data_IF_130984207850
#
_entry.id   IF_130984207850
#
_cell.length_a   1.000
_cell.length_b   1.000
_cell.length_c   1.000
_cell.angle_alpha   90.00
_cell.angle_beta   90.00
_cell.angle_gamma   90.00
#
_symmetry.space_group_name_H-M   'P 1'
#
loop_
_entity.id
_entity.type
_entity.pdbx_description
1 polymer ?
#
# COMPACT_ATOMS: atom_id res chain seq x y z
N UNK A 1 -26.01 -0.88 -22.56
CA UNK A 1 -25.76 -2.40 -22.38
C UNK A 1 -24.20 -2.47 -21.59
N UNK A 2 -23.85 -0.78 -22.05
CA UNK A 2 -22.40 -0.64 -21.02
C UNK A 2 -22.88 0.03 -19.51
N UNK A 3 -23.76 0.21 -19.13
CA UNK A 3 -24.08 0.77 -17.92
C UNK A 3 -24.07 -0.54 -16.64
N UNK A 4 -24.57 -1.53 -17.22
CA UNK A 4 -24.80 -2.56 -16.38
C UNK A 4 -23.53 -3.87 -16.13
N UNK A 5 -22.39 -3.18 -17.10
CA UNK A 5 -20.58 -3.47 -16.92
C UNK A 5 -20.40 -3.10 -15.90
N UNK A 6 -20.64 -1.71 -15.91
CA UNK A 6 -19.83 -0.71 -14.76
C UNK A 6 -20.54 -1.05 -13.10
N UNK A 7 -21.35 -1.28 -13.31
CA UNK A 7 -22.13 -1.76 -12.02
C UNK A 7 -21.03 -3.46 -11.73
N UNK A 8 -21.50 -3.92 -12.23
CA UNK A 8 -20.83 -5.07 -12.08
C UNK A 8 -19.35 -5.24 -11.86
N UNK A 9 -18.14 -4.02 -11.94
CA UNK A 9 -17.07 -3.55 -11.96
C UNK A 9 -16.76 -3.11 -10.51
N UNK A 10 -17.97 -1.92 -10.54
CA UNK A 10 -17.62 -1.17 -9.45
C UNK A 10 -18.15 -1.33 -8.43
N UNK A 11 -19.17 -2.49 -8.31
CA UNK A 11 -19.77 -2.74 -6.98
C UNK A 11 -18.86 -3.95 -5.94
N UNK A 12 -17.98 -4.79 -6.73
CA UNK A 12 -17.15 -5.45 -5.82
C UNK A 12 -15.67 -4.27 -5.43
N UNK A 13 -15.51 -4.07 -6.43
CA UNK A 13 -14.53 -2.43 -5.97
C UNK A 13 -14.91 -1.73 -4.47
N UNK A 14 -16.16 -1.22 -4.51
CA UNK A 14 -16.62 -0.50 -3.35
C UNK A 14 -16.81 -1.38 -2.48
N UNK A 15 -17.17 -2.24 -2.55
CA UNK A 15 -17.52 -3.49 -1.35
C UNK A 15 -16.32 -3.49 -1.15
N UNK A 16 -15.24 -3.61 -1.70
CA UNK A 16 -13.89 -4.34 -0.84
C UNK A 16 -13.09 -2.97 -0.19
N UNK A 17 -13.53 -1.92 -0.98
CA UNK A 17 -12.96 -0.69 -0.19
C UNK A 17 -13.42 -0.52 1.55
N UNK A 18 -14.55 -0.21 0.98
CA UNK A 18 -15.53 -0.43 2.50
C UNK A 18 -15.09 -1.14 3.41
N UNK A 19 -14.82 -2.66 3.15
CA UNK A 19 -14.43 -3.56 4.10
C UNK A 19 -12.60 -3.12 4.26
N UNK A 20 -12.18 -2.85 3.71
CA UNK A 20 -11.08 -2.15 4.03
C UNK A 20 -11.23 -1.08 5.00
N UNK A 21 -12.05 0.28 4.89
CA UNK A 21 -12.17 1.28 5.86
C UNK A 21 -12.67 0.51 7.22
N UNK A 22 -13.53 -0.35 7.20
CA UNK A 22 -14.17 -1.19 8.41
C UNK A 22 -13.27 -1.98 9.08
N UNK A 23 -12.59 -2.35 8.60
CA UNK A 23 -11.18 -3.19 9.36
C UNK A 23 -10.50 -2.04 9.67
N UNK A 24 -9.79 -1.36 9.34
CA UNK A 24 -9.05 0.05 9.91
C UNK A 24 -10.06 0.51 11.37
N UNK A 25 -11.05 0.60 11.24
CA UNK A 25 -11.83 1.18 12.05
C UNK A 25 -11.99 0.12 13.44
N UNK A 26 -12.14 -1.08 13.27
CA UNK A 26 -11.88 -2.32 14.06
C UNK A 26 -10.56 -2.29 14.85
N UNK A 27 -9.77 -2.52 14.00
CA UNK A 27 -8.53 -2.15 14.57
C UNK A 27 -8.11 -0.97 15.42
N UNK A 28 -8.52 0.05 15.19
CA UNK A 28 -8.39 1.39 15.89
C UNK A 28 -9.17 1.07 16.87
N UNK A 29 -10.49 0.45 17.05
CA UNK A 29 -11.51 0.13 18.28
C UNK A 29 -10.76 -0.58 19.37
N UNK A 30 -10.06 -1.72 18.91
CA UNK A 30 -9.19 -2.65 19.95
C UNK A 30 -8.10 -1.84 19.93
N UNK A 31 -7.03 -1.57 19.55
CA UNK A 31 -6.16 -0.78 20.39
C UNK A 31 -6.87 0.17 21.14
N UNK A 32 -7.65 0.78 20.98
CA UNK A 32 -8.63 1.47 21.94
C UNK A 32 -8.97 1.20 23.01
N UNK A 33 -9.54 -0.15 23.10
CA UNK A 33 -9.77 -0.92 24.44
C UNK A 33 -7.86 -1.53 25.48
N UNK A 34 -6.50 -1.24 24.79
CA UNK A 34 -5.61 -1.15 25.10
C UNK A 34 -4.68 0.21 26.23
N UNK A 35 -5.41 0.99 26.12
CA UNK A 35 -5.36 2.23 25.99
C UNK A 35 -4.96 3.68 25.62
N UNK A 36 -4.81 4.96 26.28
CA UNK A 36 -5.07 6.46 25.84
C UNK A 36 -3.27 6.09 25.05
N UNK A 37 -2.54 5.51 25.20
CA UNK A 37 -0.80 5.38 25.10
C UNK A 37 -0.85 4.68 23.46
N UNK A 38 -1.44 3.73 23.48
CA UNK A 38 -1.42 2.61 22.08
C UNK A 38 -1.91 3.45 21.25
N UNK A 39 -3.06 3.98 21.52
CA UNK A 39 -4.32 4.66 20.53
C UNK A 39 -2.91 6.13 20.22
N UNK A 40 -2.43 6.41 20.63
CA UNK A 40 -1.67 8.02 20.58
C UNK A 40 -0.84 7.55 19.79
N UNK A 41 0.40 6.54 19.61
CA UNK A 41 1.35 5.62 19.96
C UNK A 41 0.63 4.82 17.93
N UNK A 42 -0.02 4.39 18.20
CA UNK A 42 -1.39 3.94 16.66
C UNK A 42 -0.87 5.23 15.93
N UNK A 43 -1.88 5.93 16.34
CA UNK A 43 -2.28 7.00 15.42
C UNK A 43 -0.72 7.93 15.08
N UNK A 44 -0.05 8.10 15.21
CA UNK A 44 1.08 8.42 15.15
C UNK A 44 1.66 7.82 13.99
N UNK A 45 1.74 6.86 14.54
CA UNK A 45 2.51 5.75 13.65
C UNK A 45 1.62 5.58 12.43
N UNK A 46 0.82 5.46 12.36
CA UNK A 46 -0.87 5.06 11.27
C UNK A 46 -0.30 6.26 10.33
N UNK A 47 -0.31 7.68 10.54
CA UNK A 47 0.30 9.16 10.04
C UNK A 47 1.43 8.82 9.23
N UNK A 48 2.85 8.14 9.63
CA UNK A 48 3.66 7.71 9.28
C UNK A 48 3.66 7.13 8.06
N UNK A 49 2.73 5.70 8.46
CA UNK A 49 2.69 4.54 7.44
C UNK A 49 1.88 5.13 6.19
N UNK A 50 0.58 6.27 6.80
CA UNK A 50 -0.15 6.60 5.43
C UNK A 50 0.97 8.00 4.30
N UNK A 51 1.40 8.36 4.95
CA UNK A 51 2.88 9.33 4.27
C UNK A 51 3.54 8.78 3.48
N UNK A 52 3.98 7.24 4.08
CA UNK A 52 5.02 6.56 3.14
C UNK A 52 4.04 5.87 1.98
N UNK A 53 2.94 5.47 2.65
CA UNK A 53 2.06 4.75 0.94
C UNK A 53 1.33 5.80 0.25
N UNK A 54 0.95 7.28 0.67
CA UNK A 54 1.22 8.01 -0.63
C UNK A 54 2.03 7.90 -1.62
N UNK A 55 3.46 8.25 -1.48
CA UNK A 55 4.57 7.83 -2.28
C UNK A 55 4.77 6.28 -2.95
N UNK A 56 4.57 5.54 -2.34
CA UNK A 56 4.00 3.94 -2.98
C UNK A 56 3.25 4.29 -4.01
N UNK A 57 1.50 4.78 -3.39
CA UNK A 57 0.72 4.23 -5.01
C UNK A 57 1.03 5.28 -5.39
N UNK A 58 1.83 6.35 -5.71
CA UNK A 58 1.88 7.01 -6.59
C UNK A 58 2.59 6.88 -7.74
N UNK A 59 3.37 5.72 -7.30
CA UNK A 59 4.52 5.26 -8.43
C UNK A 59 3.66 3.77 -8.90
N UNK A 60 3.14 3.62 -8.03
CA UNK A 60 2.12 2.63 -8.61
C UNK A 60 1.08 2.68 -9.72
N UNK A 61 0.32 3.78 -9.42
CA UNK A 61 -0.48 4.73 -10.17
C UNK A 61 0.18 5.16 -11.74
N UNK A 62 1.24 5.44 -11.40
CA UNK A 62 1.51 6.30 -12.31
C UNK A 62 2.36 4.88 -13.56
N UNK A 63 2.69 3.65 -12.73
CA UNK A 63 3.00 2.50 -13.63
C UNK A 63 2.09 1.91 -14.20
N UNK A 64 0.64 2.06 -13.46
CA UNK A 64 -0.74 1.47 -14.19
C UNK A 64 -1.02 2.31 -15.51
N UNK A 65 -0.74 3.13 -15.48
CA UNK A 65 -1.39 4.48 -16.60
C UNK A 65 -0.43 3.91 -17.62
N UNK A 66 0.64 3.49 -17.52
CA UNK A 66 1.95 3.42 -18.49
C UNK A 66 1.43 1.86 -19.05
N UNK A 67 1.22 1.12 -18.35
CA UNK A 67 0.54 -0.31 -18.76
C UNK A 67 -0.44 -0.27 -19.75
N UNK A 68 -1.80 0.41 -18.61
CA UNK A 68 -2.84 0.87 -19.64
C UNK A 68 -2.37 1.34 -20.87
N UNK A 69 -1.36 2.29 -21.11
CA UNK A 69 -1.14 3.08 -22.40
C UNK A 69 -0.66 1.54 -23.37
N UNK A 70 0.72 1.18 -23.19
CA UNK A 70 0.77 0.26 -23.75
C UNK A 70 0.00 -1.17 -24.39
N UNK A 71 -0.85 -1.54 -23.21
CA UNK A 71 -1.88 -2.74 -23.77
C UNK A 71 -2.86 -2.18 -24.54
N UNK A 72 -2.96 -0.68 -24.34
CA UNK A 72 -4.33 -0.05 -26.02
C UNK A 72 -4.03 0.16 -26.92
N UNK A 73 -2.82 0.43 -27.01
CA UNK A 73 -2.03 0.22 -28.14
C UNK A 73 -1.62 -1.20 -28.90
N UNK A 74 -2.13 -2.34 -28.35
CA UNK A 74 -2.05 -3.31 -28.71
C UNK A 74 0.03 -4.39 -28.66
N UNK A 75 0.52 -3.27 -28.40
CA UNK A 75 1.89 -3.40 -27.96
C UNK A 75 2.19 -4.47 -26.40
N UNK A 76 1.64 -5.73 -27.00
CA UNK A 76 2.26 -6.78 -25.68
C UNK A 76 3.59 -7.00 -24.96
N UNK A 77 4.65 -6.78 -26.22
CA UNK A 77 5.74 -7.21 -25.67
C UNK A 77 6.31 -5.96 -25.10
N UNK A 78 6.15 -4.78 -25.39
CA UNK A 78 6.16 -3.52 -24.24
C UNK A 78 5.29 -3.75 -22.80
N UNK A 79 4.45 -4.22 -23.20
CA UNK A 79 3.78 -4.42 -21.75
C UNK A 79 3.80 -5.37 -20.92
N UNK A 80 4.83 -6.82 -21.29
CA UNK A 80 5.89 -7.31 -20.69
C UNK A 80 6.80 -6.75 -19.60
N UNK A 81 7.79 -6.10 -21.06
CA UNK A 81 8.69 -4.99 -20.65
C UNK A 81 8.46 -4.20 -19.07
N UNK A 82 7.06 -3.77 -19.06
CA UNK A 82 7.17 -3.06 -18.41
C UNK A 82 6.75 -3.01 -17.25
N UNK A 83 5.87 -4.11 -16.88
CA UNK A 83 5.74 -5.29 -16.14
C UNK A 83 6.40 -5.90 -15.36
N UNK A 84 7.87 -6.04 -15.77
CA UNK A 84 9.35 -7.01 -15.43
C UNK A 84 9.59 -5.49 -14.56
N UNK A 85 9.71 -4.17 -15.82
CA UNK A 85 10.40 -3.00 -14.39
C UNK A 85 9.27 -2.62 -13.65
N UNK A 86 8.35 -2.73 -13.50
CA UNK A 86 6.97 -2.39 -12.13
C UNK A 86 7.79 -3.63 -11.10
N UNK A 87 7.97 -4.53 -11.37
CA UNK A 87 8.80 -5.45 -10.48
C UNK A 87 9.88 -5.06 -9.37
N UNK A 88 10.75 -4.62 -10.75
CA UNK A 88 11.89 -4.37 -9.99
C UNK A 88 11.93 -2.44 -9.50
N UNK A 89 10.94 -1.92 -9.92
CA UNK A 89 10.36 -0.14 -9.27
C UNK A 89 10.01 -0.45 -7.54
N UNK A 90 9.30 -1.96 -7.53
CA UNK A 90 8.83 -2.63 -6.22
C UNK A 90 9.49 -2.63 -5.53
N UNK A 91 10.49 -3.93 -6.20
CA UNK A 91 11.43 -4.38 -4.64
C UNK A 91 12.58 -3.14 -4.06
N UNK A 92 12.90 -1.70 -5.28
CA UNK A 92 13.69 -1.05 -4.76
C UNK A 92 12.88 -0.23 -4.07
N UNK A 93 11.98 0.15 -4.23
CA UNK A 93 10.52 1.02 -3.93
C UNK A 93 11.00 0.44 -2.02
N UNK A 94 10.18 -1.14 -1.90
CA UNK A 94 10.01 -1.50 -0.34
C UNK A 94 11.76 -1.46 -0.18
N UNK A 95 12.78 -1.54 -0.78
CA UNK A 95 14.32 -1.46 0.06
C UNK A 95 14.26 -0.14 0.59
N UNK A 96 14.03 0.70 -0.15
CA UNK A 96 14.29 2.73 0.00
C UNK A 96 13.38 2.45 1.47
N UNK A 97 12.05 2.10 1.45
CA UNK A 97 11.12 2.03 2.54
C UNK A 97 11.54 1.84 3.96
N UNK A 98 12.51 0.80 3.37
CA UNK A 98 12.95 -0.35 4.53
C UNK A 98 13.96 0.38 5.41
N UNK A 99 14.84 1.11 4.36
CA UNK A 99 16.12 1.90 4.87
C UNK A 99 14.90 3.45 5.36
N UNK A 100 14.20 4.12 5.19
CA UNK A 100 14.00 5.26 4.99
C UNK A 100 13.14 4.56 6.79
N UNK A 101 12.56 3.43 7.23
CA UNK A 101 11.96 2.98 8.23
C UNK A 101 13.29 2.69 9.49
N UNK A 102 14.35 2.24 8.77
CA UNK A 102 15.28 1.81 10.15
C UNK A 102 16.25 2.74 10.52
N UNK A 103 16.46 4.11 9.70
CA UNK A 103 17.31 4.77 9.72
C UNK A 103 16.68 6.66 10.32
N UNK A 104 15.34 6.55 9.50
CA UNK A 104 14.60 7.81 9.52
C UNK A 104 13.06 7.61 10.72
N UNK A 105 12.88 6.51 11.45
CA UNK A 105 11.73 6.24 12.37
C UNK A 105 11.65 7.35 13.23
N UNK A 106 12.82 7.22 14.04
CA UNK A 106 13.03 7.85 15.23
C UNK A 106 12.74 9.73 15.39
N UNK A 107 13.51 9.96 14.01
CA UNK A 107 13.45 11.57 13.95
C UNK A 107 11.61 11.64 13.12
N UNK A 108 11.65 11.00 12.52
CA UNK A 108 10.22 10.89 12.50
C UNK A 108 8.96 11.10 13.43
N UNK A 109 9.37 10.27 14.16
CA UNK A 109 8.37 9.70 15.25
C UNK A 109 8.49 11.03 16.29
N UNK A 110 9.80 11.82 16.28
CA UNK A 110 9.84 12.94 17.35
C UNK A 110 9.18 14.26 16.71
N UNK A 111 9.38 14.32 15.43
CA UNK A 111 9.37 15.34 14.60
C UNK A 111 6.96 15.52 14.34
N UNK A 112 6.66 14.11 15.02
CA UNK A 112 5.60 13.79 14.93
C UNK A 112 4.92 14.09 16.74
N UNK A 113 5.49 14.74 17.18
CA UNK A 113 5.85 14.46 18.88
C UNK A 113 5.32 13.51 19.78
N UNK A 114 5.82 12.13 19.17
CA UNK A 114 6.25 11.48 20.51
C UNK A 114 6.83 11.49 21.05
N UNK A 115 6.52 11.14 22.85
CA UNK A 115 7.28 11.32 24.13
C UNK A 115 6.87 9.94 25.05
N UNK A 116 7.69 9.71 25.39
CA UNK A 116 7.80 8.69 26.48
C UNK A 116 7.68 7.41 25.79
N UNK A 117 6.97 6.87 26.33
CA UNK A 117 5.70 5.33 26.29
C UNK A 117 5.20 5.78 24.51
N UNK A 118 4.44 6.61 24.41
CA UNK A 118 4.10 6.59 22.44
C UNK A 118 5.38 6.61 21.71
N UNK A 119 5.99 7.18 22.76
CA UNK A 119 8.10 6.42 21.64
C UNK A 119 7.76 4.95 21.29
N UNK A 120 8.08 4.54 22.50
CA UNK A 120 7.93 3.18 22.41
C UNK A 120 7.29 2.19 22.11
N UNK A 121 6.34 2.49 21.65
CA UNK A 121 4.96 1.40 21.15
C UNK A 121 5.16 2.20 20.07
N UNK A 122 5.12 3.31 19.47
CA UNK A 122 5.12 3.34 18.03
C UNK A 122 6.19 2.83 17.55
N UNK A 123 7.24 2.84 17.53
CA UNK A 123 8.49 2.37 17.06
C UNK A 123 8.17 0.73 16.76
N UNK A 124 7.48 0.16 17.91
CA UNK A 124 7.08 -1.35 17.92
C UNK A 124 6.00 -1.67 17.14
N UNK A 125 5.36 -0.58 17.20
CA UNK A 125 4.01 -1.03 15.65
C UNK A 125 5.03 -0.61 14.08
N UNK A 126 5.63 0.35 13.73
CA UNK A 126 6.23 0.54 12.78
C UNK A 126 7.46 -0.24 12.45
N UNK A 127 8.18 -1.22 13.31
CA UNK A 127 8.60 -2.20 12.88
C UNK A 127 8.15 -3.17 12.71
N UNK A 128 6.69 -3.68 13.30
CA UNK A 128 5.99 -4.70 12.69
C UNK A 128 4.97 -4.35 11.19
N UNK A 129 4.68 -3.23 11.15
CA UNK A 129 4.62 -2.83 9.70
C UNK A 129 5.08 -3.16 8.90
N UNK A 130 6.46 -2.26 8.87
CA UNK A 130 7.22 -2.56 8.26
C UNK A 130 7.97 -4.16 7.63
N UNK A 131 7.75 -5.13 8.82
CA UNK A 131 8.14 -6.26 8.50
C UNK A 131 6.69 -6.82 7.50
N UNK A 132 5.79 -6.12 7.57
CA UNK A 132 4.29 -6.78 6.86
C UNK A 132 4.39 -5.90 5.37
N UNK A 133 5.29 -4.47 5.57
CA UNK A 133 5.08 -3.87 3.89
C UNK A 133 5.80 -4.75 2.62
N UNK A 134 7.03 -5.47 3.11
CA UNK A 134 7.50 -6.39 2.04
C UNK A 134 6.50 -6.86 1.14
N UNK A 135 5.61 -7.70 2.62
CA UNK A 135 4.69 -8.46 2.17
C UNK A 135 3.63 -8.11 1.33
N UNK A 136 3.17 -7.07 1.38
CA UNK A 136 1.79 -6.29 0.82
C UNK A 136 2.48 -5.73 -0.89
N UNK A 137 3.94 -5.23 -1.16
CA UNK A 137 3.99 -5.07 -2.38
C UNK A 137 4.61 -6.06 -3.33
N UNK A 138 4.74 -6.66 -2.32
CA UNK A 138 5.06 -8.51 -3.69
C UNK A 138 3.74 -9.04 -3.98
N UNK A 139 2.47 -8.83 -3.24
CA UNK A 139 1.07 -9.17 -3.33
C UNK A 139 0.72 -8.06 -4.16
N UNK A 140 1.08 -6.55 -4.26
CA UNK A 140 0.79 -5.61 -5.65
C UNK A 140 1.03 -6.12 -6.87
N UNK A 141 2.28 -6.28 -6.96
CA UNK A 141 3.30 -6.94 -7.89
C UNK A 141 2.61 -8.10 -8.41
N UNK A 142 2.10 -8.92 -7.67
CA UNK A 142 1.57 -10.38 -8.36
C UNK A 142 0.04 -9.99 -8.66
N UNK A 143 -0.74 -8.80 -7.91
CA UNK A 143 -2.06 -8.38 -8.54
C UNK A 143 -1.84 -7.57 -10.05
N UNK A 144 -0.86 -6.96 -9.85
CA UNK A 144 -0.42 -6.24 -11.63
C UNK A 144 -0.62 -7.13 -12.34
N UNK A 145 0.45 -8.40 -12.38
CA UNK A 145 1.05 -9.35 -13.27
C UNK A 145 -0.67 -10.30 -13.26
N UNK A 146 -1.55 -10.51 -12.60
CA UNK A 146 -2.98 -11.41 -12.79
C UNK A 146 -4.25 -10.80 -13.78
N UNK A 147 -3.73 -9.48 -14.37
CA UNK A 147 -4.96 -9.08 -15.32
C UNK A 147 -3.92 -9.68 -16.74
N UNK A 148 -3.05 -9.36 -16.78
CA UNK A 148 -2.34 -9.96 -18.59
C UNK A 148 -2.30 -11.47 -18.16
N UNK A 149 -2.45 -12.65 -17.38
CA UNK A 149 -2.19 -13.74 -17.60
C UNK A 149 -3.52 -14.19 -17.95
N UNK A 150 -4.84 -13.39 -18.33
CA UNK A 150 -6.61 -13.57 -18.47
C UNK A 150 -6.49 -13.04 -19.70
N UNK A 151 -5.60 -11.97 -20.16
CA UNK A 151 -6.08 -11.79 -21.76
C UNK A 151 -5.27 -12.48 -22.66
N UNK A 152 -4.42 -13.01 -22.59
CA UNK A 152 -3.86 -13.99 -23.43
C UNK A 152 -4.47 -15.22 -24.17
N UNK A 153 -5.70 -15.25 -23.86
CA UNK A 153 -6.73 -16.17 -24.22
C UNK A 153 -7.57 -15.84 -24.75
N UNK A 154 -8.23 -14.12 -25.27
CA UNK A 154 -9.39 -14.22 -25.61
C UNK A 154 -9.03 -13.14 -27.13
#
# INVERSE_FOLDING_TARGET
>A
MSEFYEWKLAAPMMIGRLLQDLFSMVDLYFVGELGHVEVAALAIAGTVVAVLAMLVQGIAVGTMAFIAHFTGEGNHEMSDIVLGQTLILGIIGSGVMLLVALFLVDPILKLFGATGDVFVYAGEYLKINFAFAISVFILESYFSLAPDAGGRYM
#
